data_IF_587485857756
#
_entry.id   IF_587485857756
#
_cell.length_a   1.000
_cell.length_b   1.000
_cell.length_c   1.000
_cell.angle_alpha   90.00
_cell.angle_beta   90.00
_cell.angle_gamma   90.00
#
_symmetry.space_group_name_H-M   'P 1'
#
loop_
_entity.id
_entity.type
_entity.pdbx_description
1 polymer ?
#
# COMPACT_ATOMS: atom_id res chain seq x y z
N UNK A 1 5.39 3.34 -2.61
CA UNK A 1 5.43 3.95 -4.12
C UNK A 1 7.05 4.51 -4.23
N UNK A 2 7.29 5.72 -3.90
CA UNK A 2 8.88 6.25 -3.92
C UNK A 2 9.29 5.05 -3.97
N UNK A 3 9.81 4.30 -3.08
CA UNK A 3 10.81 3.41 -3.05
C UNK A 3 11.26 2.61 -4.29
N UNK A 4 9.54 1.83 -4.71
CA UNK A 4 9.82 1.44 -5.77
C UNK A 4 9.87 2.31 -6.97
N UNK A 5 9.86 3.20 -7.15
CA UNK A 5 9.60 4.36 -8.63
C UNK A 5 11.18 4.67 -8.98
N UNK A 6 11.94 4.12 -7.55
CA UNK A 6 13.55 4.83 -7.74
C UNK A 6 14.48 3.60 -7.56
N UNK A 7 13.92 2.19 -7.46
CA UNK A 7 14.46 0.90 -7.57
C UNK A 7 14.93 0.42 -9.11
N UNK A 8 15.89 0.63 -9.46
CA UNK A 8 16.60 0.26 -10.96
C UNK A 8 16.05 -1.62 -10.91
N UNK A 9 15.81 -1.81 -10.03
CA UNK A 9 15.42 -3.46 -10.65
C UNK A 9 14.27 -3.74 -10.45
N UNK A 10 13.19 -2.74 -11.01
CA UNK A 10 11.58 -3.06 -10.84
C UNK A 10 10.97 -2.01 -11.87
N UNK A 11 10.41 -2.62 -13.06
CA UNK A 11 9.82 -2.01 -13.94
C UNK A 11 8.11 -2.02 -13.07
N UNK A 12 7.44 -0.58 -12.80
CA UNK A 12 6.44 -0.68 -12.47
C UNK A 12 5.01 -0.22 -13.75
N UNK A 13 4.70 -1.13 -13.83
CA UNK A 13 3.38 -1.36 -14.68
C UNK A 13 2.37 -0.47 -14.33
N UNK A 14 2.30 0.03 -13.16
CA UNK A 14 0.99 0.06 -12.75
C UNK A 14 1.21 0.91 -11.31
N UNK A 15 0.11 1.42 -10.94
CA UNK A 15 -0.60 1.65 -9.28
C UNK A 15 -2.25 1.60 -9.18
N UNK A 16 -2.17 0.58 -8.03
CA UNK A 16 -3.43 0.30 -7.89
C UNK A 16 -3.82 1.05 -6.38
N UNK A 17 -4.75 1.89 -6.03
CA UNK A 17 -5.44 2.14 -4.95
C UNK A 17 -6.26 1.40 -4.55
N UNK A 18 -6.68 1.56 -3.21
CA UNK A 18 -8.18 0.74 -2.62
C UNK A 18 -8.31 1.38 -1.31
N UNK A 19 -9.24 1.27 -0.80
CA UNK A 19 -9.84 2.21 0.90
C UNK A 19 -9.45 1.69 1.47
N UNK A 20 -8.47 2.38 2.49
CA UNK A 20 -7.85 1.99 3.63
C UNK A 20 -7.53 3.11 5.03
N UNK A 21 -6.62 3.45 5.28
CA UNK A 21 -6.41 4.57 6.05
C UNK A 21 -7.09 5.91 5.49
N UNK A 22 -6.81 5.82 4.19
CA UNK A 22 -7.97 7.04 3.57
C UNK A 22 -9.51 6.54 2.50
N UNK A 23 -10.10 7.74 2.08
CA UNK A 23 -11.00 6.59 0.99
C UNK A 23 -9.84 6.86 -0.09
N UNK A 24 -10.68 5.95 -0.75
CA UNK A 24 -9.81 5.68 -2.14
C UNK A 24 -9.71 6.66 -3.21
N UNK A 25 -10.27 7.97 -3.33
CA UNK A 25 -9.97 8.80 -3.92
C UNK A 25 -8.92 9.70 -3.55
N UNK A 26 -8.79 9.98 -2.13
CA UNK A 26 -8.15 10.10 -1.69
C UNK A 26 -6.52 9.74 -1.96
N UNK A 27 -6.58 8.50 -1.89
CA UNK A 27 -5.75 7.52 -2.28
C UNK A 27 -5.37 7.41 -3.82
N UNK A 28 -6.07 8.00 -4.74
CA UNK A 28 -5.55 8.13 -6.24
C UNK A 28 -4.96 9.29 -6.20
N UNK A 29 -5.36 10.45 -5.34
CA UNK A 29 -5.02 11.89 -5.50
C UNK A 29 -3.43 11.91 -5.00
N UNK A 30 -3.13 11.07 -3.91
CA UNK A 30 -2.27 11.14 -3.77
C UNK A 30 -0.92 10.42 -4.16
N UNK A 31 -1.39 9.04 -4.54
CA UNK A 31 -0.60 8.33 -5.47
C UNK A 31 -0.09 9.27 -6.91
N UNK A 32 -1.36 9.64 -7.59
CA UNK A 32 -1.22 10.26 -8.52
C UNK A 32 0.08 11.76 -8.69
N UNK A 33 -0.14 12.34 -7.60
CA UNK A 33 0.47 13.53 -6.86
C UNK A 33 1.52 13.34 -7.14
N UNK A 34 2.16 11.70 -6.48
CA UNK A 34 3.66 10.99 -6.17
C UNK A 34 4.08 10.66 -7.56
N UNK A 35 3.16 10.24 -8.54
CA UNK A 35 3.68 10.17 -9.97
C UNK A 35 4.34 11.25 -10.51
N UNK A 36 3.88 12.27 -10.38
CA UNK A 36 4.23 13.75 -11.24
C UNK A 36 5.10 14.15 -10.61
N UNK A 37 5.34 14.26 -9.17
CA UNK A 37 6.55 14.79 -8.44
C UNK A 37 7.44 14.41 -8.83
N UNK A 38 7.75 13.34 -9.52
CA UNK A 38 8.74 12.23 -9.51
C UNK A 38 9.07 12.21 -11.49
N UNK A 39 8.05 12.93 -11.93
CA UNK A 39 8.30 12.93 -13.25
C UNK A 39 8.12 11.67 -13.87
N UNK A 40 7.32 10.75 -13.18
CA UNK A 40 7.03 8.99 -14.10
C UNK A 40 5.81 9.28 -14.53
N UNK A 41 5.83 8.43 -15.79
CA UNK A 41 4.24 8.08 -16.86
C UNK A 41 4.12 6.52 -16.27
N UNK A 42 3.41 6.58 -14.93
CA UNK A 42 3.40 5.34 -14.11
C UNK A 42 1.16 5.59 -14.42
N UNK A 43 0.54 4.63 -14.96
CA UNK A 43 -1.04 4.68 -14.37
C UNK A 43 -1.47 4.31 -13.19
N UNK A 44 -2.07 5.59 -12.90
CA UNK A 44 -2.98 4.95 -11.35
C UNK A 44 -4.28 4.71 -11.57
N UNK A 45 -4.55 3.53 -10.82
CA UNK A 45 -5.94 2.96 -10.99
C UNK A 45 -6.61 2.86 -9.62
N UNK A 46 -8.40 3.61 -9.59
CA UNK A 46 -8.58 3.30 -8.34
C UNK A 46 -8.96 2.49 -8.45
N UNK A 47 -9.31 1.69 -7.37
CA UNK A 47 -10.64 0.57 -7.21
C UNK A 47 -11.83 1.13 -6.22
N UNK A 48 -13.41 0.17 -6.04
CA UNK A 48 -14.29 0.62 -5.92
C UNK A 48 -14.46 1.03 -4.20
N UNK A 49 -14.96 2.34 -4.01
CA UNK A 49 -15.05 2.51 -2.38
C UNK A 49 -15.58 1.45 -1.44
N UNK A 50 -15.12 0.65 -0.38
CA UNK A 50 -15.57 -0.21 0.31
C UNK A 50 -14.91 -1.61 0.19
N UNK A 51 -15.78 -2.15 0.96
CA UNK A 51 -14.55 -3.76 1.01
C UNK A 51 -15.69 -4.90 0.06
N UNK A 52 -14.80 -5.92 -0.35
CA UNK A 52 -15.04 -6.88 -1.12
C UNK A 52 -16.53 -7.11 -0.78
N UNK A 53 -16.52 -7.95 0.54
CA UNK A 53 -18.21 -8.17 1.20
C UNK A 53 -18.53 -6.65 1.47
N UNK A 54 -19.99 -6.32 0.89
CA UNK A 54 -20.16 -4.88 1.68
C UNK A 54 -20.72 -5.05 3.15
N UNK A 55 -21.20 -5.80 3.46
CA UNK A 55 -21.62 -5.98 4.90
C UNK A 55 -20.92 -5.22 6.40
N UNK A 56 -19.64 -4.76 5.51
CA UNK A 56 -19.12 -3.93 6.87
C UNK A 56 -18.65 -2.60 6.68
N UNK A 57 -19.17 -1.58 5.77
CA UNK A 57 -19.03 -0.38 5.73
C UNK A 57 -18.93 0.44 7.01
N UNK A 58 -20.24 -0.19 7.82
CA UNK A 58 -20.36 0.73 9.19
C UNK A 58 -19.23 0.59 10.04
N UNK A 59 -18.48 -0.09 10.15
CA UNK A 59 -17.55 -0.49 10.93
C UNK A 59 -16.57 0.22 10.87
N UNK A 60 -16.18 1.14 9.78
CA UNK A 60 -15.29 1.46 9.21
C UNK A 60 -15.04 2.84 9.42
N UNK A 61 -16.09 3.62 10.39
CA UNK A 61 -15.91 5.25 10.75
C UNK A 61 -14.57 5.40 10.98
N UNK A 62 -14.00 4.69 11.71
CA UNK A 62 -12.81 5.57 12.27
C UNK A 62 -11.51 5.48 11.30
N UNK A 63 -11.50 4.35 10.18
CA UNK A 63 -10.38 5.20 8.90
C UNK A 63 -10.69 6.34 8.18
N UNK A 64 -11.68 6.88 8.26
CA UNK A 64 -11.54 8.65 7.52
C UNK A 64 -10.63 9.31 8.44
N UNK A 65 -10.65 8.92 9.32
CA UNK A 65 -10.09 9.84 10.24
C UNK A 65 -8.35 10.87 10.08
N UNK A 66 -8.16 9.97 9.71
CA UNK A 66 -6.92 10.80 9.55
C UNK A 66 -6.50 11.89 7.82
N UNK A 67 -7.50 12.19 7.66
CA UNK A 67 -7.79 13.13 6.80
C UNK A 67 -6.51 14.32 6.84
N UNK A 68 -6.77 14.83 8.28
CA UNK A 68 -6.16 15.69 8.18
C UNK A 68 -4.69 15.91 8.33
N UNK A 69 -4.23 14.52 8.61
CA UNK A 69 -2.58 14.64 8.28
C UNK A 69 -2.29 14.32 7.11
N UNK A 70 -3.10 13.47 5.90
CA UNK A 70 -2.85 13.17 4.89
C UNK A 70 -3.49 14.51 3.65
N UNK A 71 -3.62 15.73 3.80
CA UNK A 71 -3.63 16.30 2.98
C UNK A 71 -2.46 16.90 2.59
N UNK A 72 -1.83 16.14 1.37
CA UNK A 72 -0.68 16.28 0.53
C UNK A 72 -1.45 17.39 -0.83
N UNK A 73 -2.44 17.18 -1.19
CA UNK A 73 -2.86 17.53 -2.51
C UNK A 73 -4.79 17.75 -1.98
N UNK A 74 -5.01 18.53 -3.63
CA UNK A 74 -6.51 18.84 -3.52
C UNK A 74 -7.03 17.18 -3.97
N UNK A 75 -8.18 16.86 -3.62
CA UNK A 75 -8.84 15.66 -4.62
C UNK A 75 -8.93 15.88 -6.06
N UNK A 76 -8.47 15.11 -6.32
CA UNK A 76 -8.60 14.80 -8.28
C UNK A 76 -9.83 14.42 -7.92
N UNK A 77 -10.21 15.25 -9.55
CA UNK A 77 -11.55 14.06 -10.29
C UNK A 77 -11.01 12.46 -10.72
N UNK A 78 -11.92 11.38 -10.55
CA UNK A 78 -11.84 10.07 -10.72
C UNK A 78 -12.52 10.22 -12.08
N UNK A 79 -11.49 9.62 -13.00
CA UNK A 79 -11.58 9.43 -14.02
C UNK A 79 -12.67 7.95 -14.22
N UNK A 80 -13.85 8.16 -14.07
CA UNK A 80 -14.58 6.77 -14.14
C UNK A 80 -14.47 5.60 -15.51
N UNK A 81 -13.87 6.77 -16.69
CA UNK A 81 -13.81 6.15 -17.88
C UNK A 81 -13.08 5.14 -17.58
N UNK A 82 -11.85 5.12 -17.03
CA UNK A 82 -10.64 4.49 -16.99
C UNK A 82 -11.36 2.85 -16.16
N UNK A 83 -10.00 2.01 -16.70
CA UNK A 83 -10.65 0.61 -15.99
C UNK A 83 -10.02 0.78 -14.62
N UNK A 84 -11.02 0.25 -13.41
CA UNK A 84 -10.81 0.14 -12.37
C UNK A 84 -9.91 -0.49 -11.89
N UNK A 85 -9.54 -0.47 -10.93
CA UNK A 85 -7.91 -1.28 -10.47
C UNK A 85 -8.12 -3.12 -10.53
N UNK A 86 -9.18 -3.35 -10.21
CA UNK A 86 -9.52 -5.14 -10.56
C UNK A 86 -9.26 -5.06 -12.26
N UNK A 87 -9.64 -4.74 -13.25
CA UNK A 87 -9.65 -5.14 -14.35
C UNK A 87 -8.63 -4.72 -15.14
N UNK A 88 -7.41 -3.66 -14.25
CA UNK A 88 -6.27 -3.35 -15.15
C UNK A 88 -5.10 -4.24 -14.16
N UNK A 89 -6.06 -5.08 -12.87
CA UNK A 89 -4.90 -6.25 -12.37
C UNK A 89 -4.90 -7.58 -13.81
N UNK A 90 -6.20 -7.64 -13.50
CA UNK A 90 -6.58 -8.94 -14.59
C UNK A 90 -5.59 -9.13 -15.98
N UNK A 91 -6.01 -7.84 -16.68
CA UNK A 91 -5.50 -7.51 -17.84
C UNK A 91 -4.05 -7.82 -17.85
N UNK A 92 -2.99 -6.62 -17.41
CA UNK A 92 -1.93 -6.55 -17.23
C UNK A 92 -1.23 -7.87 -16.55
N UNK A 93 -2.09 -8.36 -15.86
CA UNK A 93 -1.47 -10.06 -15.18
C UNK A 93 -1.80 -10.56 -16.30
N UNK A 94 -2.46 -11.02 -17.17
CA UNK A 94 -2.71 -11.65 -18.65
C UNK A 94 -1.63 -11.45 -19.71
N UNK A 95 -1.50 -9.80 -19.77
CA UNK A 95 -0.79 -9.66 -21.13
C UNK A 95 0.69 -9.91 -20.62
N UNK A 96 1.08 -9.95 -19.37
CA UNK A 96 2.98 -10.23 -18.93
C UNK A 96 2.57 -11.74 -18.17
N UNK A 97 2.13 -12.44 -18.38
CA UNK A 97 1.93 -13.81 -17.47
C UNK A 97 3.11 -14.81 -17.50
N UNK A 98 3.35 -14.53 -16.23
CA UNK A 98 4.71 -15.41 -15.70
C UNK A 98 5.46 -14.77 -15.48
N UNK A 99 5.42 -13.35 -15.62
CA UNK A 99 6.72 -12.42 -15.35
C UNK A 99 6.13 -10.64 -14.59
N UNK A 100 4.76 -10.99 -13.87
CA UNK A 100 3.87 -10.66 -13.18
C UNK A 100 4.52 -10.89 -11.12
N UNK A 101 4.74 -9.59 -10.66
CA UNK A 101 4.76 -9.66 -9.16
C UNK A 101 3.64 -8.60 -8.74
N UNK A 102 2.45 -8.74 -7.79
CA UNK A 102 1.84 -7.95 -7.04
C UNK A 102 2.41 -7.72 -5.77
N UNK A 103 2.84 -6.35 -5.54
CA UNK A 103 3.28 -5.71 -4.38
C UNK A 103 2.05 -5.01 -3.70
N UNK A 104 1.53 -6.00 -2.33
CA UNK A 104 0.42 -4.87 -1.65
C UNK A 104 1.02 -4.46 -0.59
N UNK A 105 0.50 -3.13 -0.17
CA UNK A 105 0.83 -2.39 0.58
C UNK A 105 -0.59 -1.58 1.77
N UNK A 106 -1.21 -2.12 1.08
CA UNK A 106 -3.09 -1.91 1.61
C UNK A 106 -3.81 -3.28 1.74
N UNK A 107 -5.22 -3.03 1.82
CA UNK A 107 -6.11 -4.11 2.05
C UNK A 107 -6.21 -4.87 0.84
N UNK A 108 -6.63 -6.27 0.75
CA UNK A 108 -6.79 -7.26 -0.52
C UNK A 108 -7.24 -7.20 -1.52
N UNK A 109 -8.52 -6.14 -1.47
CA UNK A 109 -9.76 -5.81 -2.23
C UNK A 109 -10.03 -5.67 -3.29
N UNK A 110 -9.25 -5.10 -3.94
CA UNK A 110 -8.67 -5.17 -5.88
C UNK A 110 -8.59 -6.24 -6.41
N UNK A 111 -7.63 -7.44 -5.29
CA UNK A 111 -6.80 -8.34 -5.79
C UNK A 111 -7.68 -9.75 -5.76
N UNK A 112 -8.76 -9.24 -4.66
CA UNK A 112 -9.84 -10.50 -4.35
C UNK A 112 -11.19 -10.18 -5.57
N UNK A 113 -11.25 -9.00 -6.42
CA UNK A 113 -12.07 -8.34 -7.18
C UNK A 113 -11.77 -8.80 -8.60
N UNK A 114 -10.49 -9.31 -8.82
CA UNK A 114 -9.26 -8.91 -10.07
C UNK A 114 -9.95 -10.54 -9.77
N UNK A 115 -9.70 -11.36 -8.64
CA UNK A 115 -9.50 -13.07 -9.30
C UNK A 115 -10.97 -13.26 -9.15
N UNK A 116 -11.95 -12.82 -9.46
CA UNK A 116 -13.16 -12.52 -9.53
C UNK A 116 -13.71 -12.52 -10.90
N UNK A 117 -12.95 -11.46 -11.80
CA UNK A 117 -12.77 -11.11 -12.96
C UNK A 117 -12.50 -12.29 -13.88
N UNK A 118 -11.58 -12.61 -13.15
CA UNK A 118 -10.83 -13.51 -14.04
C UNK A 118 -10.03 -14.91 -13.15
N UNK A 119 -11.07 -15.75 -13.17
CA UNK A 119 -10.97 -17.43 -12.61
C UNK A 119 -9.21 -17.65 -12.57
N UNK A 120 -9.04 -17.29 -13.84
CA UNK A 120 -7.46 -17.90 -14.36
C UNK A 120 -5.76 -17.07 -13.92
N UNK A 121 -6.14 -15.84 -13.21
CA UNK A 121 -5.45 -15.00 -12.51
C UNK A 121 -4.54 -15.73 -12.01
N UNK A 122 -4.74 -17.01 -10.85
CA UNK A 122 -3.84 -17.37 -10.25
C UNK A 122 -2.37 -17.83 -11.36
N UNK A 123 -2.80 -18.09 -12.78
CA UNK A 123 -1.56 -18.96 -13.50
C UNK A 123 -1.07 -17.60 -14.38
N UNK A 124 -1.43 -16.23 -14.10
CA UNK A 124 -0.75 -15.29 -14.49
C UNK A 124 0.62 -14.16 -13.59
N UNK A 125 0.22 -14.90 -12.30
CA UNK A 125 0.66 -13.90 -11.36
C UNK A 125 1.87 -14.60 -10.77
N UNK A 126 2.98 -14.38 -10.89
CA UNK A 126 4.78 -15.18 -10.13
C UNK A 126 4.29 -15.69 -8.89
N UNK A 127 4.17 -14.09 -8.19
CA UNK A 127 4.29 -14.19 -6.70
C UNK A 127 3.00 -12.96 -6.23
N UNK A 128 2.85 -12.99 -5.22
CA UNK A 128 2.25 -11.81 -4.12
C UNK A 128 3.13 -11.66 -3.04
N UNK A 129 3.98 -10.33 -3.28
CA UNK A 129 4.80 -10.02 -2.15
C UNK A 129 4.01 -8.73 -1.19
N UNK A 130 3.39 -9.00 0.18
CA UNK A 130 2.31 -8.25 0.81
C UNK A 130 2.55 -7.80 2.69
N UNK A 131 2.75 -6.70 2.27
CA UNK A 131 2.47 -6.36 3.88
C UNK A 131 1.53 -6.74 4.77
N UNK A 132 1.26 -7.69 5.68
CA UNK A 132 -0.21 -8.19 5.71
C UNK A 132 0.56 -9.25 6.95
N UNK A 133 -0.64 -8.91 8.20
CA UNK A 133 -1.05 -10.01 9.05
C UNK A 133 0.45 -9.69 10.29
N UNK A 134 -0.14 -10.53 11.49
CA UNK A 134 0.81 -10.71 12.52
C UNK A 134 0.82 -12.19 12.49
N UNK A 135 2.06 -12.49 13.04
CA UNK A 135 2.07 -14.57 13.45
C UNK A 135 2.87 -14.65 14.84
N UNK A 136 3.60 -14.31 14.97
CA UNK A 136 4.14 -14.36 16.64
C UNK A 136 3.87 -13.22 17.60
N UNK A 137 3.76 -11.66 16.97
CA UNK A 137 3.40 -10.93 17.46
C UNK A 137 1.78 -10.40 17.78
N UNK A 138 1.34 -9.64 18.45
CA UNK A 138 -0.08 -8.77 18.39
C UNK A 138 -0.02 -8.33 17.52
N UNK A 139 -1.14 -7.66 16.88
CA UNK A 139 -1.61 -6.81 15.81
C UNK A 139 -2.07 -6.24 16.47
N UNK A 140 -2.15 -4.89 15.04
CA UNK A 140 -1.72 -3.33 15.66
C UNK A 140 -3.59 -3.12 15.51
N UNK A 141 -4.60 -3.76 15.23
CA UNK A 141 -5.76 -3.23 15.47
C UNK A 141 -6.96 -4.06 16.58
N UNK A 142 -6.40 -5.43 16.30
CA UNK A 142 -6.72 -6.22 17.86
C UNK A 142 -5.62 -6.82 18.22
N UNK A 143 -5.63 -7.56 19.24
CA UNK A 143 -4.90 -8.65 20.26
C UNK A 143 -4.29 -9.20 18.82
N UNK A 144 -4.98 -10.02 17.64
CA UNK A 144 -4.92 -10.90 16.89
C UNK A 144 -4.86 -10.41 15.33
N UNK A 145 -5.39 -8.94 15.06
CA UNK A 145 -5.55 -8.73 13.67
C UNK A 145 -4.55 -7.53 13.22
N UNK A 146 -3.61 -7.56 12.45
CA UNK A 146 -3.11 -6.79 11.80
C UNK A 146 -4.00 -5.84 10.92
N UNK A 147 -3.78 -4.64 10.59
CA UNK A 147 -4.65 -3.64 9.59
C UNK A 147 -5.18 -4.20 8.20
N UNK A 148 -4.25 -4.33 7.24
CA UNK A 148 -4.31 -4.47 6.79
C UNK A 148 -5.63 -6.31 6.01
N UNK A 149 -5.40 -7.14 6.41
CA UNK A 149 -6.34 -8.27 6.67
C UNK A 149 -7.43 -7.88 7.32
N UNK A 150 -7.52 -7.07 8.59
CA UNK A 150 -8.44 -6.87 9.63
C UNK A 150 -9.68 -5.53 8.75
N UNK A 151 -9.04 -4.65 7.80
CA UNK A 151 -9.86 -3.73 7.24
C UNK A 151 -10.34 -4.72 6.05
N UNK A 152 -10.29 -5.64 5.07
CA UNK A 152 -10.75 -6.81 5.22
C UNK A 152 -10.77 -8.23 4.47
N UNK A 153 -10.96 -9.02 5.64
CA UNK A 153 -10.94 -10.18 5.92
C UNK A 153 -11.08 -11.34 4.94
N UNK A 154 -12.18 -10.83 3.98
CA UNK A 154 -12.99 -11.90 3.52
C UNK A 154 -11.97 -11.68 1.92
N UNK A 155 -11.49 -10.29 1.77
CA UNK A 155 -10.90 -10.30 0.36
C UNK A 155 -9.64 -10.81 1.01
N UNK A 156 -8.73 -10.67 1.98
CA UNK A 156 -7.65 -11.57 2.66
C UNK A 156 -7.91 -13.09 2.07
N UNK A 157 -9.01 -13.59 2.87
CA UNK A 157 -9.23 -14.91 2.63
C UNK A 157 -9.09 -15.47 1.59
N UNK A 158 -10.10 -14.51 0.32
CA UNK A 158 -10.10 -14.96 -0.90
C UNK A 158 -8.57 -14.85 -1.51
N UNK A 159 -7.98 -14.45 -1.33
CA UNK A 159 -6.10 -14.02 -1.67
C UNK A 159 -5.76 -14.79 -1.26
N UNK A 160 -5.98 -15.54 -0.18
CA UNK A 160 -4.73 -16.40 0.55
C UNK A 160 -5.02 -18.05 0.18
N UNK A 161 -6.66 -17.83 -0.17
CA UNK A 161 -6.92 -19.13 -0.82
C UNK A 161 -7.15 -19.62 -2.37
N UNK A 162 -6.32 -18.53 -2.99
CA UNK A 162 -5.93 -18.24 -4.82
C UNK A 162 -5.54 -19.30 -5.36
N UNK A 163 -4.26 -19.62 -4.34
CA UNK A 163 -3.13 -21.01 -4.82
C UNK A 163 -1.75 -19.87 -5.61
N UNK A 164 -2.23 -18.49 -5.68
CA UNK A 164 -0.82 -17.59 -6.33
C UNK A 164 0.22 -17.63 -4.95
N UNK A 165 1.59 -17.69 -5.21
CA UNK A 165 2.75 -17.90 -3.72
C UNK A 165 2.79 -16.59 -3.42
N UNK A 166 2.78 -16.79 -2.33
CA UNK A 166 2.36 -15.56 -1.36
C UNK A 166 3.72 -14.96 -0.34
N UNK A 167 4.44 -13.85 -0.73
CA UNK A 167 5.40 -13.84 0.17
C UNK A 167 4.94 -12.86 1.77
N UNK A 168 4.42 -13.13 2.35
CA UNK A 168 4.11 -12.23 3.56
C UNK A 168 5.10 -11.47 4.29
N UNK A 169 4.94 -10.02 4.35
CA UNK A 169 5.93 -9.09 5.29
C UNK A 169 4.77 -8.34 6.79
N UNK A 170 4.86 -10.03 7.50
CA UNK A 170 4.27 -9.13 8.66
C UNK A 170 4.32 -8.03 9.83
N UNK A 171 3.79 -7.82 10.55
CA UNK A 171 3.88 -7.03 12.27
C UNK A 171 5.37 -7.74 12.63
N UNK A 172 5.90 -8.96 12.57
CA UNK A 172 6.86 -9.57 13.01
C UNK A 172 8.18 -9.41 12.52
N UNK A 173 8.42 -9.31 11.21
CA UNK A 173 9.74 -8.71 10.92
C UNK A 173 9.37 -7.10 10.82
N UNK A 174 8.29 -6.14 10.56
CA UNK A 174 8.26 -4.75 10.44
C UNK A 174 8.59 -4.32 11.76
N UNK A 175 8.46 -4.58 12.59
CA UNK A 175 8.63 -4.83 14.29
C UNK A 175 10.42 -4.79 13.96
N UNK A 176 10.79 -5.46 13.44
CA UNK A 176 12.80 -5.18 13.67
C UNK A 176 12.93 -3.75 12.62
N UNK A 177 12.72 -3.34 12.14
CA UNK A 177 13.09 -2.51 11.25
C UNK A 177 12.69 -1.01 12.29
N UNK A 178 13.65 -0.18 11.97
CA UNK A 178 13.54 1.47 12.18
C UNK A 178 14.01 2.40 11.52
N UNK A 179 13.19 3.34 11.77
CA UNK A 179 13.63 4.93 10.57
C UNK A 179 13.09 5.70 11.90
N UNK A 180 14.50 6.58 12.26
CA UNK A 180 14.40 7.36 13.35
C UNK A 180 14.74 8.54 12.72
N UNK A 181 14.75 9.57 13.71
CA UNK A 181 15.23 10.85 13.40
C UNK A 181 16.50 11.00 12.53
N UNK A 182 17.54 9.96 13.21
CA UNK A 182 19.17 10.07 12.65
C UNK A 182 18.89 9.81 10.81
N UNK A 183 18.48 9.05 10.58
CA UNK A 183 18.17 8.40 9.15
C UNK A 183 17.57 9.36 8.71
N UNK A 184 16.02 10.36 9.26
CA UNK A 184 15.39 11.51 8.55
C UNK A 184 16.09 12.75 8.24
N UNK A 185 17.57 13.04 9.16
CA UNK A 185 17.94 14.10 9.03
C UNK A 185 19.33 14.04 7.82
N UNK A 186 19.68 12.94 7.87
CA UNK A 186 20.47 12.23 6.51
C UNK A 186 20.05 12.37 5.14
N UNK A 187 18.51 11.88 5.11
CA UNK A 187 17.63 12.16 4.11
C UNK A 187 17.38 13.57 4.06
N UNK A 188 17.54 13.99 4.56
CA UNK A 188 17.21 16.24 4.93
C UNK A 188 18.27 16.94 4.51
N UNK A 189 19.95 16.15 4.74
CA UNK A 189 20.66 16.57 3.95
C UNK A 189 20.92 16.69 2.37
N UNK A 190 20.19 15.94 1.81
CA UNK A 190 20.54 15.86 0.09
C UNK A 190 19.31 16.62 -0.53
N UNK A 191 20.04 17.64 -0.99
CA UNK A 191 18.97 18.29 -1.76
C UNK A 191 18.50 17.63 -2.81
N UNK A 192 18.70 16.59 -3.19
CA UNK A 192 17.16 15.72 -4.21
C UNK A 192 15.55 16.03 -3.75
N UNK A 193 15.07 16.55 -4.89
CA UNK A 193 13.34 16.71 -4.55
C UNK A 193 12.80 15.74 -3.99
N UNK A 194 12.91 14.21 -3.97
CA UNK A 194 12.49 13.00 -3.41
C UNK A 194 12.86 13.19 -2.08
N UNK A 195 14.35 12.97 -1.63
CA UNK A 195 14.57 13.25 -0.20
C UNK A 195 13.98 14.47 0.40
N UNK A 196 13.75 15.72 -0.26
CA UNK A 196 12.81 16.84 0.67
C UNK A 196 11.74 16.55 0.59
N UNK A 197 11.14 15.58 0.31
CA UNK A 197 9.46 15.43 0.03
C UNK A 197 9.07 14.62 1.12
N UNK A 198 10.49 13.72 1.15
CA UNK A 198 10.07 11.92 2.15
C UNK A 198 10.57 13.68 4.04
N UNK A 199 11.21 13.78 4.22
CA UNK A 199 11.76 15.00 4.94
C UNK A 199 10.21 15.59 5.40
N UNK A 200 9.57 16.58 4.52
CA UNK A 200 8.24 17.11 4.95
C UNK A 200 7.54 16.25 4.97
N UNK A 201 7.23 15.38 4.94
CA UNK A 201 5.97 14.04 4.54
C UNK A 201 6.12 13.42 6.48
N UNK A 202 7.41 13.21 6.52
CA UNK A 202 7.42 12.30 7.68
C UNK A 202 8.04 13.23 8.90
N UNK A 203 8.51 14.28 8.89
CA UNK A 203 8.99 15.38 10.17
C UNK A 203 7.62 15.32 11.16
N UNK A 204 6.51 16.61 10.44
CA UNK A 204 5.29 16.82 11.10
C UNK A 204 4.86 15.28 11.71
N UNK A 205 4.66 14.52 10.96
CA UNK A 205 4.05 12.95 12.01
C UNK A 205 4.68 12.52 12.93
N UNK A 206 6.28 12.54 12.63
CA UNK A 206 6.91 12.60 14.19
C UNK A 206 6.89 13.89 15.32
N UNK A 207 6.39 14.83 14.98
CA UNK A 207 6.29 15.69 15.72
C UNK A 207 5.05 15.71 16.68
N UNK A 208 4.03 15.60 15.78
CA UNK A 208 2.48 15.10 16.02
C UNK A 208 2.43 13.80 16.75
N UNK A 209 3.27 13.04 16.84
CA UNK A 209 3.07 11.89 17.40
C UNK A 209 2.85 11.75 19.12
N UNK A 210 2.08 11.26 19.81
CA UNK A 210 2.12 11.12 20.94
C UNK A 210 2.90 10.34 21.61
N UNK A 211 2.86 9.48 21.09
CA UNK A 211 4.27 8.23 21.45
C UNK A 211 5.42 8.42 22.09
N UNK A 212 5.94 8.70 22.55
CA UNK A 212 7.63 8.90 22.96
C UNK A 212 8.36 8.16 22.08
N UNK A 213 7.63 6.66 22.88
CA UNK A 213 8.82 5.40 21.92
C UNK A 213 9.38 5.53 20.73
N UNK A 214 8.02 5.98 19.89
CA UNK A 214 8.55 6.15 18.22
C UNK A 214 9.35 7.95 17.68
N UNK A 215 9.20 8.27 18.37
CA UNK A 215 9.82 9.87 18.68
C UNK A 215 11.46 9.33 19.02
N UNK A 216 11.60 8.51 20.26
CA UNK A 216 12.62 7.95 20.41
C UNK A 216 13.30 7.30 19.96
N UNK A 217 12.76 5.89 19.48
CA UNK A 217 13.48 4.88 18.74
C UNK A 217 12.73 4.59 17.14
N UNK A 218 12.35 5.52 16.79
CA UNK A 218 11.95 5.78 15.12
C UNK A 218 10.33 5.27 14.63
N UNK A 219 10.09 5.04 13.82
CA UNK A 219 9.14 4.39 12.83
C UNK A 219 9.59 2.74 12.35
N UNK A 220 8.35 1.75 12.68
CA UNK A 220 8.48 1.07 12.08
C UNK A 220 8.38 0.81 10.51
N UNK A 221 9.09 0.35 9.58
CA UNK A 221 8.88 0.63 7.77
C UNK A 221 8.36 -1.01 8.08
N UNK A 222 6.94 -0.79 7.31
CA UNK A 222 5.83 -1.52 7.07
C UNK A 222 5.79 -2.04 5.00
N UNK A 223 5.16 -0.54 4.70
CA UNK A 223 5.15 -0.75 3.13
C UNK A 223 6.43 -0.74 2.59
N UNK A 224 7.41 0.12 3.12
CA UNK A 224 8.63 0.25 2.15
C UNK A 224 9.24 -1.17 2.47
N UNK A 225 9.67 -1.81 3.87
CA UNK A 225 9.75 -3.35 3.78
C UNK A 225 9.52 -4.25 2.61
N UNK A 226 7.73 -4.02 2.59
CA UNK A 226 7.64 -4.99 1.46
C UNK A 226 8.17 -4.48 0.31
N UNK A 227 8.16 -3.67 0.02
CA UNK A 227 8.55 -3.21 -1.33
C UNK A 227 10.08 -3.69 -1.49
N UNK A 228 11.42 -3.45 -0.52
CA UNK A 228 12.54 -3.42 -0.44
C UNK A 228 12.43 -5.05 -0.72
N UNK A 229 11.57 -6.47 0.14
CA UNK A 229 11.50 -7.62 -0.24
C UNK A 229 10.95 -8.27 -1.92
N UNK A 230 10.31 -7.30 -1.96
CA UNK A 230 9.61 -7.90 -3.84
C UNK A 230 11.17 -7.71 -4.56
N UNK A 231 12.11 -7.53 -4.76
CA UNK A 231 12.99 -7.04 -5.66
C UNK A 231 14.69 -8.46 -5.10
N UNK A 232 14.69 -8.94 -3.41
CA UNK A 232 15.28 -9.17 -3.07
C UNK A 232 15.02 -10.75 -3.43
#
# INVERSE_FOLDING_TARGET
IMLAMNSPELEILGITTVQGNVPVERGFSNATYLVEQLGKDIPVHTGKPGTYSQDRNEKRKWLGQREEMEQLTPILPVDNDKKGAPAFIAETAKENSGDIELVTIGPLTNIAQALDLDPELPTHINKITMMAGASTVQGNVTPAAEFNVWADPESAARVFGSGIPIRMVPLDVCHKTRFGREQLNLIGENEHPFCQFVQKSVDPWLKINPNKEIIDQGLHLYDSLAVALSFM
#
